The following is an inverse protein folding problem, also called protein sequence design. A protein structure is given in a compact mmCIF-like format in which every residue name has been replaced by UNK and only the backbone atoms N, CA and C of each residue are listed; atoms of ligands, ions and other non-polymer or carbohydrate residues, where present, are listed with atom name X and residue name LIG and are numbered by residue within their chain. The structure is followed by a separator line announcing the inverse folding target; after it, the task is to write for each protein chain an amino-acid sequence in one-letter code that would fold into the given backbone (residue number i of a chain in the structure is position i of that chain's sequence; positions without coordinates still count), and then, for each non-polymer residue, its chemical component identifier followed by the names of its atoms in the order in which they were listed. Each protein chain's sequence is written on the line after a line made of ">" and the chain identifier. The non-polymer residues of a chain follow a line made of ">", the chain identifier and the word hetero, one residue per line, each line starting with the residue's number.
data_IF_198823845082
#
_entry.id   IF_198823845082
#
_cell.length_a   1.000
_cell.length_b   1.000
_cell.length_c   1.000
_cell.angle_alpha   90.00
_cell.angle_beta   90.00
_cell.angle_gamma   90.00
#
_symmetry.space_group_name_H-M   'P 1'
#
loop_
_entity.id
_entity.type
_entity.pdbx_description
1 polymer ?
#
# COMPACT_ATOMS: atom_id res chain seq x y z
N UNK A 1 23.71 -5.80 -3.87
CA UNK A 1 22.54 -6.23 -3.57
C UNK A 1 21.59 -5.86 -2.73
N UNK A 2 20.72 -5.24 -2.70
CA UNK A 2 19.83 -4.52 -1.61
C UNK A 2 18.65 -5.45 -0.87
N UNK A 3 18.87 -6.36 -0.10
CA UNK A 3 18.26 -6.93 0.41
C UNK A 3 17.16 -6.57 1.25
N UNK A 4 17.12 -5.75 1.47
CA UNK A 4 15.98 -4.90 2.33
C UNK A 4 14.46 -4.81 0.46
N UNK A 5 14.98 -4.54 -0.92
CA UNK A 5 13.94 -4.91 -1.52
C UNK A 5 13.44 -6.22 -1.27
N UNK A 6 14.01 -6.97 -1.20
CA UNK A 6 13.81 -9.15 -1.07
C UNK A 6 13.20 -8.75 0.06
N UNK A 7 12.96 -7.86 1.05
CA UNK A 7 11.73 -7.95 2.46
C UNK A 7 10.47 -7.47 2.27
N UNK A 8 10.80 -6.38 1.23
CA UNK A 8 9.76 -5.50 0.61
C UNK A 8 8.73 -6.33 -0.32
N UNK A 9 8.80 -7.31 -1.21
CA UNK A 9 8.60 -7.81 -1.81
C UNK A 9 7.69 -9.27 -1.54
N UNK A 10 6.93 -9.77 -2.20
CA UNK A 10 6.97 -11.13 -2.10
C UNK A 10 6.50 -11.78 -3.17
N UNK A 11 6.80 -13.06 -3.00
CA UNK A 11 7.29 -13.72 -4.47
C UNK A 11 6.20 -14.78 -4.64
N UNK A 12 5.21 -14.93 -6.11
CA UNK A 12 4.53 -16.14 -5.89
C UNK A 12 5.64 -17.29 -5.89
N UNK A 13 6.69 -17.82 -6.66
CA UNK A 13 7.16 -18.62 -6.85
C UNK A 13 8.39 -19.29 -5.66
N UNK A 14 8.63 -18.15 -4.83
CA UNK A 14 9.17 -18.13 -3.65
C UNK A 14 8.86 -17.02 -2.46
N UNK A 15 8.07 -18.03 -1.67
CA UNK A 15 7.98 -16.72 -0.24
C UNK A 15 8.81 -16.93 0.41
N UNK A 16 9.86 -16.02 0.36
CA UNK A 16 10.83 -14.97 1.30
C UNK A 16 10.55 -14.51 2.38
N UNK A 17 9.91 -14.60 3.25
CA UNK A 17 9.08 -13.75 3.98
C UNK A 17 10.08 -13.92 5.60
N UNK A 18 11.18 -13.30 5.18
CA UNK A 18 12.51 -12.74 6.93
C UNK A 18 11.44 -11.96 7.95
N UNK A 19 11.20 -13.06 8.69
CA UNK A 19 10.32 -12.23 10.22
C UNK A 19 11.92 -12.45 11.32
N UNK A 20 11.65 -11.97 12.45
CA UNK A 20 12.23 -11.31 13.54
C UNK A 20 11.94 -12.71 14.40
N UNK A 21 12.94 -13.24 15.03
CA UNK A 21 12.71 -14.67 16.23
C UNK A 21 11.75 -14.16 17.19
N UNK A 22 11.33 -15.42 17.71
CA UNK A 22 10.52 -15.34 18.43
C UNK A 22 8.76 -15.37 18.84
N UNK A 23 8.23 -14.77 16.89
CA UNK A 23 7.24 -14.76 16.97
C UNK A 23 6.21 -16.06 17.17
N UNK A 24 5.30 -16.05 17.76
CA UNK A 24 4.30 -17.26 18.01
C UNK A 24 3.95 -17.40 16.75
N UNK A 25 3.60 -16.84 15.79
CA UNK A 25 2.95 -17.35 14.56
C UNK A 25 4.13 -17.54 13.30
N UNK A 26 4.46 -18.31 12.70
CA UNK A 26 5.58 -18.62 11.75
C UNK A 26 4.53 -17.70 10.23
N UNK A 27 5.24 -17.66 9.23
CA UNK A 27 4.58 -17.21 8.02
C UNK A 27 3.36 -18.18 7.81
N UNK A 28 4.20 -19.74 7.25
CA UNK A 28 2.85 -20.80 7.09
C UNK A 28 1.78 -20.78 8.12
N UNK A 29 1.74 -20.76 9.08
CA UNK A 29 0.58 -20.09 10.09
C UNK A 29 -0.55 -19.33 9.72
N UNK A 30 0.22 -18.25 9.11
CA UNK A 30 -0.50 -16.76 8.55
C UNK A 30 -1.13 -16.92 7.28
N UNK A 31 0.22 -17.99 6.82
CA UNK A 31 -0.59 -18.60 4.94
C UNK A 31 -1.93 -19.27 5.06
N UNK A 32 -1.74 -19.94 5.95
CA UNK A 32 -3.06 -21.41 6.35
C UNK A 32 -4.06 -20.63 6.97
N UNK A 33 -4.11 -20.20 8.20
CA UNK A 33 -5.24 -19.47 8.36
C UNK A 33 -5.71 -18.37 7.82
N UNK A 34 -5.54 -17.88 6.76
CA UNK A 34 -5.69 -16.45 5.46
C UNK A 34 -6.28 -17.92 4.25
N UNK A 35 -5.61 -18.71 3.92
CA UNK A 35 -6.12 -20.07 3.33
C UNK A 35 -7.79 -20.43 3.66
N UNK A 36 -7.95 -20.53 4.70
CA UNK A 36 -9.11 -21.60 5.49
C UNK A 36 -10.16 -20.11 5.05
N UNK A 37 -9.48 -19.29 5.07
CA UNK A 37 -11.22 -18.31 5.13
C UNK A 37 -12.00 -17.85 3.60
N UNK A 38 -13.67 -17.58 3.83
CA UNK A 38 -14.20 -18.00 2.58
C UNK A 38 -13.43 -17.54 0.89
N UNK A 39 -12.80 -16.12 1.32
CA UNK A 39 -11.62 -15.78 0.13
C UNK A 39 -10.49 -16.46 0.00
N UNK A 40 -10.41 -17.29 0.81
CA UNK A 40 -8.87 -17.55 0.99
C UNK A 40 -7.67 -17.90 -0.34
N UNK A 41 -8.87 -18.89 -1.04
CA UNK A 41 -8.52 -19.17 -2.21
C UNK A 41 -7.62 -18.36 -3.22
N UNK A 42 -7.90 -16.98 -3.20
CA UNK A 42 -8.10 -15.75 -3.97
C UNK A 42 -6.55 -15.25 -3.61
N UNK A 43 -6.15 -15.83 -2.80
CA UNK A 43 -4.77 -15.61 -2.38
C UNK A 43 -3.63 -16.07 -3.36
N UNK A 44 -3.78 -16.67 -4.18
CA UNK A 44 -3.35 -17.92 -4.83
C UNK A 44 -3.31 -17.86 -6.60
N UNK A 45 -2.02 -17.67 -6.75
CA UNK A 45 -2.58 -18.32 -9.09
C UNK A 45 -3.36 -19.11 -9.47
N UNK A 46 -4.05 -19.80 -9.11
CA UNK A 46 -5.23 -20.76 -9.78
C UNK A 46 -6.49 -20.22 -8.87
N UNK A 47 -6.57 -19.52 -7.86
CA UNK A 47 -7.68 -18.85 -7.83
C UNK A 47 -7.80 -17.33 -8.16
N UNK A 48 -6.93 -16.66 -8.70
CA UNK A 48 -7.01 -15.16 -9.00
C UNK A 48 -6.42 -14.75 -10.15
N UNK A 49 -7.43 -14.68 -10.69
CA UNK A 49 -7.31 -13.78 -12.67
C UNK A 49 -6.07 -13.72 -12.67
N UNK A 50 -5.82 -12.21 -11.66
CA UNK A 50 -4.54 -10.81 -11.98
C UNK A 50 -3.33 -12.13 -11.99
N UNK A 51 -3.30 -12.66 -10.48
CA UNK A 51 -1.80 -12.95 -10.36
C UNK A 51 -1.95 -14.78 -11.40
N UNK A 52 -3.14 -15.09 -11.98
CA UNK A 52 -2.95 -16.07 -13.28
C UNK A 52 -2.28 -15.45 -14.24
N UNK A 53 -2.72 -14.04 -14.85
CA UNK A 53 -2.37 -13.19 -15.45
C UNK A 53 -1.09 -12.98 -15.78
N UNK A 54 -0.46 -12.70 -14.66
CA UNK A 54 0.87 -12.18 -14.09
C UNK A 54 2.44 -13.16 -14.75
N UNK A 55 1.29 -14.24 -14.33
CA UNK A 55 2.06 -15.80 -14.95
C UNK A 55 2.25 -16.13 -16.40
N UNK A 56 1.83 -15.85 -16.77
CA UNK A 56 1.56 -15.95 -18.27
C UNK A 56 2.38 -15.25 -19.48
N UNK A 57 2.54 -15.60 -20.59
CA UNK A 57 3.78 -14.54 -21.32
C UNK A 57 2.30 -13.71 -22.37
N UNK A 58 1.14 -13.82 -21.47
CA UNK A 58 0.36 -12.84 -22.73
C UNK A 58 0.27 -11.08 -22.12
N UNK A 59 0.29 -10.70 -23.53
CA UNK A 59 -0.39 -8.96 -22.88
C UNK A 59 -1.08 -9.57 -21.98
N UNK A 60 -0.70 -7.93 -20.82
CA UNK A 60 -2.07 -7.60 -19.81
C UNK A 60 -2.14 -6.00 -19.91
N UNK A 61 -3.37 -5.88 -20.21
CA UNK A 61 -4.37 -4.95 -20.29
C UNK A 61 -4.47 -4.06 -18.91
N UNK A 62 -4.20 -2.97 -19.04
CA UNK A 62 -4.43 -2.25 -17.73
C UNK A 62 -5.02 -0.97 -17.68
N UNK A 63 -6.19 -0.89 -17.08
CA UNK A 63 -6.98 0.60 -16.44
C UNK A 63 -6.30 1.88 -16.61
N UNK A 64 -5.36 3.00 -17.05
CA UNK A 64 -4.96 3.75 -15.75
C UNK A 64 -6.20 5.17 -16.37
N UNK A 65 -5.84 5.67 -15.24
CA UNK A 65 -6.69 7.33 -15.11
C UNK A 65 -5.80 8.49 -15.10
N UNK A 66 -6.19 9.25 -16.06
CA UNK A 66 -5.19 10.25 -15.80
C UNK A 66 -6.07 11.61 -16.51
N UNK A 67 -6.01 13.11 -15.55
CA UNK A 67 -6.15 14.41 -15.85
C UNK A 67 -5.37 15.23 -16.82
N UNK A 68 -4.45 14.06 -17.13
CA UNK A 68 -3.23 15.14 -17.99
C UNK A 68 -3.13 14.68 -19.23
N UNK A 69 -4.30 14.30 -19.97
CA UNK A 69 -3.97 13.56 -21.59
C UNK A 69 -2.98 14.29 -22.20
N UNK A 70 -3.80 15.67 -22.48
CA UNK A 70 -2.58 16.74 -23.23
C UNK A 70 -1.47 16.78 -22.73
N UNK A 71 -1.23 17.06 -21.97
CA UNK A 71 0.33 16.88 -21.28
C UNK A 71 0.69 15.58 -21.29
N UNK A 72 0.56 14.37 -21.71
CA UNK A 72 1.03 13.36 -22.04
C UNK A 72 1.25 13.36 -22.86
N UNK A 73 0.14 13.73 -24.38
CA UNK A 73 0.41 14.02 -25.70
C UNK A 73 1.17 14.82 -26.55
N UNK A 74 1.65 16.01 -25.29
CA UNK A 74 2.38 16.91 -25.51
C UNK A 74 4.33 16.28 -25.13
N UNK A 75 4.39 15.70 -24.23
CA UNK A 75 5.30 14.87 -23.97
C UNK A 75 6.04 13.64 -24.29
N UNK A 76 4.69 13.13 -24.81
CA UNK A 76 5.06 11.81 -25.34
C UNK A 76 5.66 10.72 -24.30
N UNK A 77 5.60 11.28 -22.87
CA UNK A 77 5.74 10.36 -21.60
C UNK A 77 4.68 10.03 -20.55
N UNK A 78 4.83 9.04 -20.28
CA UNK A 78 3.85 8.39 -18.94
C UNK A 78 4.44 8.47 -18.05
N UNK A 79 4.29 9.43 -17.01
CA UNK A 79 5.08 9.04 -15.58
C UNK A 79 4.70 8.59 -14.75
N UNK A 80 5.43 7.70 -13.77
CA UNK A 80 5.15 7.45 -12.64
C UNK A 80 5.01 7.86 -11.18
N UNK A 81 3.83 7.88 -10.40
CA UNK A 81 3.44 8.37 -9.13
C UNK A 81 4.42 7.85 -7.88
N UNK A 82 4.47 8.04 -6.99
CA UNK A 82 5.18 7.97 -5.48
C UNK A 82 3.63 7.20 -4.85
N UNK A 83 3.26 6.34 -4.99
CA UNK A 83 2.37 5.62 -4.06
C UNK A 83 2.47 4.19 -3.30
N UNK A 84 1.45 3.20 -2.83
CA UNK A 84 1.56 1.80 -2.32
C UNK A 84 2.71 1.25 -3.45
N UNK A 85 2.79 1.65 -4.79
CA UNK A 85 3.38 0.74 -5.50
C UNK A 85 5.07 1.37 -6.16
N UNK A 86 5.46 2.15 -4.96
CA UNK A 86 7.00 2.71 -4.74
C UNK A 86 7.42 3.80 -6.04
N UNK A 87 7.30 3.30 -7.63
CA UNK A 87 7.39 4.29 -8.39
C UNK A 87 7.01 3.66 -9.54
N UNK A 88 5.55 2.90 -9.63
CA UNK A 88 5.04 2.11 -10.98
C UNK A 88 3.94 3.18 -11.79
N UNK A 89 3.69 2.99 -12.61
CA UNK A 89 2.32 3.38 -13.38
C UNK A 89 1.15 2.70 -13.10
N UNK A 90 0.71 3.42 -11.69
CA UNK A 90 -0.47 2.94 -11.94
C UNK A 90 -1.53 2.43 -12.46
N UNK A 91 -2.72 1.05 -12.24
CA UNK A 91 -3.45 0.51 -13.37
C UNK A 91 -3.84 -0.60 -12.58
N UNK A 92 -5.01 -0.63 -13.10
CA UNK A 92 -6.22 -1.63 -12.50
C UNK A 92 -6.27 -3.38 -13.68
N UNK A 93 -6.34 -4.54 -13.62
CA UNK A 93 -6.59 -5.47 -14.13
C UNK A 93 -7.90 -4.87 -15.53
N UNK A 94 -7.69 -5.25 -16.85
CA UNK A 94 -8.87 -5.44 -17.78
C UNK A 94 -8.54 -6.88 -17.89
N UNK A 95 -9.51 -7.37 -17.87
CA UNK A 95 -9.95 -8.84 -18.93
C UNK A 95 -10.08 -8.45 -20.66
N UNK A 96 -9.82 -8.96 -21.33
CA UNK A 96 -10.35 -9.22 -22.46
C UNK A 96 -11.68 -10.32 -23.09
N UNK A 97 -12.66 -9.69 -23.76
CA UNK A 97 -13.61 -10.64 -23.65
C UNK A 97 -13.81 -10.47 -25.39
N UNK A 98 -14.10 -11.36 -26.03
CA UNK A 98 -14.84 -11.94 -27.46
C UNK A 98 -14.88 -10.39 -28.24
N UNK A 99 -14.64 -9.98 -29.13
CA UNK A 99 -14.78 -9.08 -29.71
C UNK A 99 -13.87 -7.65 -29.34
N UNK A 100 -12.86 -7.94 -28.42
CA UNK A 100 -12.02 -7.07 -28.36
C UNK A 100 -12.25 -5.71 -27.31
N UNK A 101 -13.69 -6.09 -27.07
CA UNK A 101 -14.08 -4.77 -25.38
C UNK A 101 -12.80 -5.64 -23.93
N UNK A 102 -13.08 -4.79 -23.61
CA UNK A 102 -12.09 -5.05 -22.35
C UNK A 102 -13.19 -4.96 -20.97
N UNK A 103 -13.26 -5.78 -19.88
CA UNK A 103 -14.27 -5.39 -18.80
C UNK A 103 -12.55 -5.30 -17.89
N UNK A 104 -13.35 -4.35 -17.05
CA UNK A 104 -12.42 -3.98 -16.22
C UNK A 104 -12.41 -4.25 -14.78
N UNK A 105 -11.50 -5.15 -14.04
CA UNK A 105 -11.58 -5.49 -12.80
C UNK A 105 -12.54 -4.75 -11.64
N UNK A 106 -13.29 -5.20 -10.87
CA UNK A 106 -13.57 -4.29 -9.80
C UNK A 106 -13.21 -3.30 -9.01
N UNK A 107 -11.84 -3.66 -8.55
CA UNK A 107 -11.34 -1.90 -8.53
C UNK A 107 -11.55 -0.64 -9.58
N UNK A 108 -11.53 -1.49 -10.58
CA UNK A 108 -11.42 -0.51 -12.13
C UNK A 108 -12.86 0.03 -12.72
N UNK A 109 -13.61 -0.69 -12.41
CA UNK A 109 -15.49 -0.41 -12.10
C UNK A 109 -15.36 0.29 -10.92
N UNK A 110 -15.29 0.59 -9.72
CA UNK A 110 -15.31 1.71 -8.60
C UNK A 110 -14.38 3.08 -9.15
N UNK A 111 -12.93 2.90 -9.43
CA UNK A 111 -12.56 4.05 -10.08
C UNK A 111 -12.97 4.49 -11.39
N UNK A 112 -13.66 4.37 -11.95
CA UNK A 112 -15.02 4.56 -13.24
C UNK A 112 -15.92 5.03 -12.70
N UNK A 113 -16.56 4.39 -11.91
CA UNK A 113 -18.00 5.01 -11.18
C UNK A 113 -17.74 6.20 -10.38
N UNK A 114 -16.52 6.29 -9.85
CA UNK A 114 -16.27 7.34 -8.99
C UNK A 114 -15.87 8.85 -9.18
N UNK A 115 -15.52 8.58 -10.84
CA UNK A 115 -14.86 9.52 -11.28
C UNK A 115 -15.50 10.93 -11.24
N UNK A 116 -16.95 10.86 -11.18
CA UNK A 116 -17.62 12.63 -11.43
C UNK A 116 -17.63 13.21 -9.65
N UNK A 117 -17.29 11.97 -8.64
CA UNK A 117 -17.81 12.68 -7.17
C UNK A 117 -16.56 13.20 -6.52
N UNK A 118 -15.30 12.47 -7.29
CA UNK A 118 -14.12 12.39 -6.86
C UNK A 118 -13.09 13.49 -7.52
N UNK A 119 -12.45 14.60 -6.60
CA UNK A 119 -11.56 15.61 -7.20
C UNK A 119 -10.48 15.07 -7.81
N UNK A 120 -9.98 14.41 -7.20
CA UNK A 120 -9.08 13.45 -7.58
C UNK A 120 -9.06 12.88 -9.04
N UNK A 121 -9.96 12.63 -9.21
CA UNK A 121 -10.25 11.74 -10.65
C UNK A 121 -11.57 12.45 -11.56
N UNK A 122 -12.03 13.60 -10.95
CA UNK A 122 -12.90 14.40 -11.83
C UNK A 122 -12.42 14.89 -13.00
N UNK A 123 -12.98 14.70 -14.38
CA UNK A 123 -11.97 15.06 -15.83
C UNK A 123 -10.99 13.63 -16.23
N UNK A 124 -11.10 12.89 -15.36
CA UNK A 124 -10.06 11.91 -15.86
C UNK A 124 -10.44 11.51 -17.26
N UNK A 125 -9.40 11.18 -17.96
CA UNK A 125 -9.30 10.02 -19.28
C UNK A 125 -9.54 8.77 -18.63
N UNK A 126 -9.75 7.78 -18.86
CA UNK A 126 -9.25 6.41 -19.01
C UNK A 126 -8.72 6.07 -20.81
N UNK A 127 -7.54 5.28 -20.18
CA UNK A 127 -6.15 4.42 -20.71
C UNK A 127 -5.97 3.37 -20.65
N UNK A 128 -6.34 2.69 -21.73
CA UNK A 128 -5.59 1.21 -21.63
C UNK A 128 -4.42 1.17 -21.84
N UNK A 129 -3.46 0.90 -21.23
CA UNK A 129 -2.22 0.25 -21.08
C UNK A 129 -2.07 -1.39 -21.54
N UNK A 130 -1.76 -1.55 -22.61
CA UNK A 130 -1.21 -2.94 -22.87
C UNK A 130 0.45 -3.07 -22.29
N UNK A 131 0.49 -4.19 -21.65
CA UNK A 131 2.16 -4.31 -21.71
C UNK A 131 2.39 -5.57 -22.22
N UNK A 132 3.19 -6.12 -22.97
CA UNK A 132 3.46 -7.32 -23.04
C UNK A 132 5.30 -7.42 -22.58
N UNK A 133 4.78 -8.46 -21.68
CA UNK A 133 6.05 -9.03 -21.07
C UNK A 133 6.93 -9.92 -22.11
N UNK A 134 8.67 -9.73 -22.26
CA UNK A 134 9.01 -10.51 -23.35
C UNK A 134 9.59 -11.92 -23.50
N UNK A 135 8.96 -11.64 -21.54
CA UNK A 135 9.29 -13.32 -20.70
C UNK A 135 8.17 -13.54 -19.79
N UNK A 136 7.64 -14.52 -19.61
CA UNK A 136 7.25 -14.90 -18.33
C UNK A 136 8.05 -14.59 -16.75
N UNK A 137 7.33 -13.71 -16.03
CA UNK A 137 8.41 -13.66 -14.80
C UNK A 137 7.02 -13.50 -13.42
N UNK A 138 8.02 -14.46 -12.58
CA UNK A 138 7.30 -14.56 -11.29
C UNK A 138 6.31 -13.26 -10.76
N UNK A 139 5.52 -12.98 -10.89
CA UNK A 139 4.74 -11.83 -10.13
C UNK A 139 5.04 -11.36 -8.70
N UNK A 140 5.67 -10.14 -9.31
CA UNK A 140 6.24 -9.73 -7.84
C UNK A 140 5.22 -8.77 -6.92
N UNK A 141 4.39 -9.37 -5.77
CA UNK A 141 4.28 -8.01 -4.71
C UNK A 141 4.83 -7.66 -4.11
N UNK A 142 4.65 -6.24 -4.09
CA UNK A 142 5.39 -5.23 -2.99
C UNK A 142 4.34 -4.70 -1.97
N UNK A 143 4.78 -5.09 -1.02
CA UNK A 143 4.34 -4.93 0.45
C UNK A 143 4.88 -3.53 0.60
N UNK A 144 4.08 -2.35 1.08
CA UNK A 144 4.82 -0.32 1.00
C UNK A 144 4.77 -0.73 2.74
N UNK A 145 4.21 -1.75 3.41
CA UNK A 145 4.33 -1.57 4.91
C UNK A 145 5.86 -2.00 4.92
N UNK A 146 6.50 -2.93 4.27
CA UNK A 146 7.76 -3.40 4.29
C UNK A 146 9.17 -2.27 3.71
N UNK A 147 8.41 -1.29 3.12
CA UNK A 147 9.58 -0.28 2.69
C UNK A 147 10.09 0.77 3.76
N UNK A 148 10.19 -0.31 5.07
CA UNK A 148 10.56 0.74 6.21
C UNK A 148 12.15 1.02 5.98
N UNK A 149 12.96 -0.55 5.96
CA UNK A 149 14.36 -0.21 5.93
C UNK A 149 14.94 0.17 4.10
N UNK A 150 14.28 0.68 3.38
CA UNK A 150 14.59 1.20 2.12
C UNK A 150 14.41 2.55 2.33
N UNK A 151 13.21 3.09 3.16
CA UNK A 151 13.05 4.66 3.58
C UNK A 151 14.33 4.81 4.97
N UNK A 152 14.90 4.29 5.30
CA UNK A 152 15.86 4.45 6.12
C UNK A 152 17.25 4.93 5.76
N UNK A 153 17.84 4.11 4.24
CA UNK A 153 18.65 3.75 3.67
C UNK A 153 18.53 5.71 3.18
N UNK A 154 17.26 5.62 2.56
CA UNK A 154 17.48 6.70 1.61
C UNK A 154 17.40 8.23 1.96
N UNK A 155 16.85 8.46 3.36
CA UNK A 155 16.76 8.91 4.22
C UNK A 155 18.42 9.11 5.34
N UNK A 156 19.00 7.78 5.42
CA UNK A 156 20.36 7.97 5.52
C UNK A 156 21.67 8.68 4.88
N UNK A 157 21.05 8.06 3.39
CA UNK A 157 22.07 8.76 2.18
C UNK A 157 21.80 10.63 2.22
N UNK A 158 20.37 11.07 1.96
CA UNK A 158 19.95 12.30 1.59
C UNK A 158 20.16 13.14 2.95
N UNK A 159 20.30 12.83 3.84
CA UNK A 159 20.45 13.78 5.34
C UNK A 159 21.26 15.16 5.25
N UNK A 160 22.30 14.60 4.42
CA UNK A 160 22.99 15.51 4.09
C UNK A 160 22.31 17.05 3.68
N UNK A 161 21.34 16.31 2.34
CA UNK A 161 20.45 17.75 2.29
C UNK A 161 19.45 18.26 3.33
N UNK A 162 19.27 17.80 4.58
CA UNK A 162 19.03 18.45 5.38
C UNK A 162 19.49 19.49 6.48
N UNK A 163 18.67 21.16 6.17
CA UNK A 163 19.28 21.63 7.49
C UNK A 163 19.45 21.18 8.78
N UNK A 164 20.55 21.71 9.28
CA UNK A 164 20.94 21.14 11.40
C UNK A 164 19.22 21.23 11.66
N UNK A 165 18.37 22.34 11.40
CA UNK A 165 16.77 22.20 12.10
C UNK A 165 16.32 21.43 11.89
N UNK A 166 16.18 21.09 10.13
CA UNK A 166 15.15 20.22 9.76
C UNK A 166 15.69 18.75 9.98
N UNK A 167 16.88 18.27 10.05
CA UNK A 167 16.88 17.25 10.61
C UNK A 167 17.14 16.89 12.42
N UNK A 168 17.20 17.77 12.97
CA UNK A 168 16.83 17.69 14.40
C UNK A 168 15.59 17.36 14.57
N UNK A 169 14.27 18.45 14.23
CA UNK A 169 13.08 18.35 13.93
C UNK A 169 12.51 16.87 13.65
N UNK A 170 13.25 16.34 12.60
CA UNK A 170 12.43 14.89 11.95
C UNK A 170 12.90 13.80 12.87
N UNK A 171 14.17 13.78 13.61
CA UNK A 171 14.62 12.81 14.44
C UNK A 171 14.33 12.50 15.14
N UNK A 172 13.97 13.86 16.23
CA UNK A 172 13.36 14.51 17.53
C UNK A 172 11.54 14.01 17.43
N UNK A 173 11.15 14.57 16.48
CA UNK A 173 9.88 13.99 16.27
C UNK A 173 9.32 12.32 16.25
N UNK A 174 10.04 11.86 15.28
CA UNK A 174 10.19 10.47 15.14
C UNK A 174 10.58 9.52 16.51
N UNK A 175 11.62 10.16 16.82
CA UNK A 175 11.56 9.38 18.43
C UNK A 175 10.79 9.68 19.42
N UNK A 176 10.38 11.08 19.92
CA UNK A 176 9.19 11.05 20.60
C UNK A 176 8.14 10.52 20.49
N UNK A 177 7.79 10.66 19.23
CA UNK A 177 6.74 9.71 19.03
C UNK A 177 6.69 7.50 18.95
N UNK A 178 7.54 7.57 18.95
CA UNK A 178 8.21 6.02 19.42
C UNK A 178 7.81 6.06 20.97
N UNK A 179 8.41 6.60 21.92
CA UNK A 179 8.15 6.76 23.07
C UNK A 179 7.23 6.87 23.74
N UNK A 180 6.05 8.07 22.56
CA UNK A 180 4.44 8.30 23.57
C UNK A 180 3.68 6.84 23.23
N UNK A 181 3.97 6.72 21.98
CA UNK A 181 3.34 5.13 21.74
C UNK A 181 3.75 3.98 22.25
N UNK A 182 5.42 4.33 22.79
CA UNK A 182 5.98 2.20 23.68
C UNK A 182 5.14 1.76 24.29
N UNK A 183 4.07 1.80 25.09
CA UNK A 183 3.89 0.92 25.83
C UNK A 183 2.80 0.38 24.69
N UNK A 184 1.75 0.52 24.36
CA UNK A 184 1.20 0.01 22.95
C UNK A 184 1.83 -0.59 22.29
N UNK A 185 3.58 -0.49 21.51
CA UNK A 185 4.50 -0.87 20.59
C UNK A 185 4.76 -1.97 21.30
N UNK A 186 5.12 -2.09 22.92
CA UNK A 186 5.51 -3.42 23.55
C UNK A 186 4.21 -4.24 23.90
N UNK A 187 3.13 -3.74 24.08
CA UNK A 187 1.82 -4.49 23.94
C UNK A 187 1.76 -5.67 22.87
N UNK A 188 1.91 -4.81 21.66
CA UNK A 188 1.98 -5.85 20.38
C UNK A 188 2.56 -6.50 20.40
N UNK A 189 3.90 -6.75 20.30
CA UNK A 189 5.55 -7.34 20.54
C UNK A 189 5.09 -8.61 21.25
N UNK A 190 4.77 -8.27 22.81
CA UNK A 190 4.36 -9.10 23.80
C UNK A 190 3.01 -10.17 23.09
N UNK A 191 2.19 -9.66 22.53
CA UNK A 191 0.76 -10.08 21.68
C UNK A 191 1.31 -11.43 20.64
N UNK A 192 2.27 -10.51 19.92
CA UNK A 192 2.95 -11.34 18.62
C UNK A 192 3.86 -12.53 19.11
N UNK A 193 4.46 -12.04 20.25
CA UNK A 193 4.86 -12.95 21.02
C UNK A 193 4.48 -14.22 21.94
N UNK A 194 3.27 -14.03 22.08
CA UNK A 194 2.36 -14.98 22.65
C UNK A 194 2.62 -14.69 24.34
N UNK A 195 3.41 -13.96 24.70
CA UNK A 195 3.59 -13.26 26.29
C UNK A 195 2.20 -12.65 27.14
N UNK A 196 1.28 -11.94 26.34
CA UNK A 196 0.92 -11.51 26.94
C UNK A 196 -0.49 -11.96 25.72
N UNK A 197 -2.13 -12.03 26.43
CA UNK A 197 -3.45 -12.30 25.63
C UNK A 197 -4.18 -10.99 25.95
N UNK A 198 -4.09 -9.28 25.68
CA UNK A 198 -5.22 -8.66 26.09
C UNK A 198 -6.46 -9.18 25.81
N UNK A 199 -7.66 -8.06 25.85
CA UNK A 199 -8.99 -8.26 25.70
C UNK A 199 -8.65 -7.15 23.79
N UNK A 200 -8.85 -8.20 23.45
CA UNK A 200 -9.69 -7.30 21.84
C UNK A 200 -9.83 -6.22 21.46
N UNK A 201 -11.26 -5.97 21.94
CA UNK A 201 -12.12 -5.06 22.59
C UNK A 201 -10.70 -3.53 23.05
N UNK A 202 -10.36 -3.78 24.14
CA UNK A 202 -9.66 -2.33 24.36
C UNK A 202 -8.23 -2.50 24.07
N UNK A 203 -7.90 -3.28 23.74
CA UNK A 203 -6.38 -3.06 22.63
C UNK A 203 -6.91 -1.98 21.46
N UNK A 204 -7.83 -2.41 20.87
CA UNK A 204 -8.51 -1.47 19.54
C UNK A 204 -8.91 0.14 19.90
N UNK A 205 -9.59 0.35 21.24
CA UNK A 205 -9.54 1.70 21.77
C UNK A 205 -8.07 2.38 22.37
N UNK A 206 -7.16 1.40 22.93
CA UNK A 206 -5.78 1.67 22.73
C UNK A 206 -5.08 2.11 21.43
N UNK A 207 -5.05 1.29 20.70
CA UNK A 207 -4.65 1.91 19.40
C UNK A 207 -5.48 2.96 18.52
N UNK A 208 -6.64 3.17 18.67
CA UNK A 208 -7.42 4.31 18.14
C UNK A 208 -6.84 5.37 18.50
N UNK A 209 -6.43 5.68 19.62
CA UNK A 209 -5.59 6.53 21.04
C UNK A 209 -4.45 6.99 20.26
N UNK A 210 -4.13 5.73 19.72
CA UNK A 210 -2.29 5.94 19.54
C UNK A 210 -2.09 6.88 17.96
N UNK A 211 -3.09 6.46 17.19
CA UNK A 211 -3.02 6.76 15.69
C UNK A 211 -2.51 8.08 15.63
N UNK A 212 -3.22 9.07 16.34
CA UNK A 212 -3.22 10.66 16.28
C UNK A 212 -1.44 11.23 16.67
N UNK A 213 -0.90 10.20 17.66
CA UNK A 213 0.46 10.23 17.81
C UNK A 213 1.40 9.43 16.65
N UNK A 214 1.09 8.67 16.25
CA UNK A 214 1.95 7.61 15.10
C UNK A 214 0.95 7.03 14.32
N UNK A 215 0.90 7.88 12.71
CA UNK A 215 -0.19 7.58 11.71
C UNK A 215 0.12 6.26 11.00
N UNK A 216 1.34 5.82 11.25
CA UNK A 216 1.59 4.83 10.45
C UNK A 216 0.00 3.27 10.96
N UNK A 217 0.02 3.43 12.40
CA UNK A 217 -0.23 2.19 13.37
C UNK A 217 -2.32 2.15 12.76
N UNK A 218 -1.96 3.81 12.11
CA UNK A 218 -3.86 3.57 10.89
C UNK A 218 -3.22 3.01 9.89
N UNK A 219 -2.69 2.99 8.91
CA UNK A 219 -1.93 1.85 8.11
C UNK A 219 -2.11 0.86 8.20
N UNK A 220 -1.81 0.27 8.92
CA UNK A 220 -1.53 -1.17 9.78
C UNK A 220 -2.74 -1.68 9.88
N UNK A 221 -3.60 -0.86 10.75
CA UNK A 221 -4.96 -1.10 11.44
C UNK A 221 -5.89 -1.20 10.10
N UNK A 222 -5.85 -0.16 8.97
CA UNK A 222 -6.46 0.00 7.58
C UNK A 222 -6.44 -1.20 7.02
N UNK A 223 -5.10 -1.75 6.50
CA UNK A 223 -4.61 -2.78 5.33
C UNK A 223 -5.34 -4.27 6.48
N UNK A 224 -5.18 -4.24 7.70
CA UNK A 224 -5.75 -5.37 8.76
C UNK A 224 -7.40 -5.51 8.32
N UNK A 225 -7.92 -4.76 8.68
CA UNK A 225 -9.39 -4.64 8.25
C UNK A 225 -9.90 -4.37 7.39
N UNK A 226 -9.10 -3.88 6.19
CA UNK A 226 -9.05 -4.37 4.69
C UNK A 226 -9.00 -6.09 4.38
N UNK A 227 -8.26 -6.69 4.97
CA UNK A 227 -7.61 -8.17 4.71
C UNK A 227 -8.88 -8.89 4.89
N UNK A 228 -9.27 -8.74 6.29
CA UNK A 228 -10.26 -9.03 7.22
C UNK A 228 -11.55 -8.95 6.16
N UNK A 229 -12.30 -7.97 5.91
CA UNK A 229 -13.25 -7.52 5.16
C UNK A 229 -13.46 -8.94 3.73
N UNK A 230 -12.40 -8.36 3.13
CA UNK A 230 -11.89 -9.04 1.80
C UNK A 230 -11.89 -11.07 1.55
N UNK A 231 -11.50 -11.22 2.92
CA UNK A 231 -11.46 -12.30 2.77
C UNK A 231 -11.99 -13.21 3.53
N UNK A 232 -13.15 -12.77 4.44
CA UNK A 232 -14.66 -13.36 5.54
C UNK A 232 -15.29 -12.50 4.48
N UNK A 233 -15.97 -12.02 4.10
CA UNK A 233 -17.21 -11.59 3.30
C UNK A 233 -17.80 -13.22 2.67
N UNK A 234 -18.99 -13.00 2.57
CA UNK A 234 -20.16 -14.12 2.12
C UNK A 234 -21.22 -13.90 1.48
N UNK A 235 -21.58 -12.32 1.10
CA UNK A 235 -22.03 -11.84 0.11
C UNK A 235 -22.32 -12.26 -0.85
N UNK A 236 -23.13 -12.06 -1.64
CA UNK A 236 -23.88 -12.54 -3.50
C UNK A 236 -22.78 -11.82 -3.76
N UNK A 237 -22.46 -10.61 -3.93
CA UNK A 237 -21.64 -10.12 -4.68
C UNK A 237 -20.46 -9.97 -4.37
N UNK A 238 -19.70 -10.28 -3.10
CA UNK A 238 -18.20 -11.31 -3.27
C UNK A 238 -18.70 -12.41 -3.56
N UNK A 239 -18.74 -13.25 -3.67
CA UNK A 239 -18.82 -14.78 -4.13
C UNK A 239 -18.83 -14.58 -6.19
N UNK A 240 -19.98 -13.83 -6.18
CA UNK A 240 -19.60 -13.54 -8.03
C UNK A 240 -18.67 -12.64 -8.46
N UNK A 241 -17.78 -12.12 -7.32
CA UNK A 241 -16.42 -11.35 -8.07
C UNK A 241 -15.60 -12.51 -7.77
N UNK A 242 -15.75 -13.44 -6.50
CA UNK A 242 -14.73 -14.71 -6.46
C UNK A 242 -15.30 -15.52 -7.78
N UNK A 243 -15.81 -15.82 -8.45
CA UNK A 243 -16.18 -16.64 -9.16
C UNK A 243 -15.21 -16.21 -10.47
N UNK A 244 -15.02 -14.45 -10.86
CA UNK A 244 -14.50 -14.22 -11.65
C UNK A 244 -12.92 -14.33 -11.59
N UNK A 245 -12.28 -14.65 -10.17
CA UNK A 245 -11.11 -14.77 -9.55
C UNK A 245 -10.68 -13.48 -9.06
N UNK A 246 -11.71 -12.55 -8.37
CA UNK A 246 -11.69 -11.25 -7.91
C UNK A 246 -11.85 -11.45 -6.23
N UNK A 247 -11.00 -10.17 -5.76
CA UNK A 247 -11.18 -9.12 -4.16
C UNK A 247 -12.29 -8.64 -4.54
N UNK A 248 -13.20 -8.94 -3.61
CA UNK A 248 -14.00 -7.74 -3.63
C UNK A 248 -13.53 -6.52 -2.66
N UNK A 249 -13.12 -5.33 -4.27
CA UNK A 249 -12.38 -3.93 -3.78
C UNK A 249 -13.25 -3.03 -2.87
N UNK A 250 -15.06 -3.13 -3.20
CA UNK A 250 -16.02 -1.98 -3.02
C UNK A 250 -15.88 -2.22 -1.23
N UNK A 251 -15.46 -3.43 -0.80
CA UNK A 251 -15.67 -3.42 1.16
C UNK A 251 -14.69 -2.50 1.60
N UNK A 252 -13.47 -2.48 0.98
CA UNK A 252 -12.26 -1.78 1.84
C UNK A 252 -12.45 -0.28 1.37
N UNK A 253 -13.15 0.44 0.01
CA UNK A 253 -13.27 1.39 -0.36
C UNK A 253 -14.21 2.07 0.19
N UNK A 254 -15.08 1.52 0.91
CA UNK A 254 -16.57 1.69 1.74
C UNK A 254 -16.04 1.58 3.03
N UNK A 255 -15.02 0.94 3.53
CA UNK A 255 -14.39 1.12 4.81
C UNK A 255 -14.00 2.39 4.37
N UNK A 256 -12.90 2.53 3.72
CA UNK A 256 -11.77 4.65 3.66
C UNK A 256 -12.93 5.22 3.56
N UNK A 257 -13.73 5.28 2.95
CA UNK A 257 -14.77 6.97 3.16
C UNK A 257 -15.23 6.48 3.81
N UNK A 258 -16.35 5.28 4.71
CA UNK A 258 -16.73 5.73 5.13
C UNK A 258 -16.23 6.14 6.97
N UNK A 259 -15.09 5.76 7.30
CA UNK A 259 -14.10 5.75 8.26
C UNK A 259 -13.36 6.98 8.24
N UNK A 260 -13.03 7.60 7.31
CA UNK A 260 -11.93 8.37 7.11
C UNK A 260 -12.46 9.58 6.32
N UNK A 261 -13.01 11.21 7.21
CA UNK A 261 -14.15 11.77 6.67
C UNK A 261 -13.19 12.56 5.16
N UNK A 262 -11.97 12.88 5.11
CA UNK A 262 -10.78 13.59 4.24
C UNK A 262 -10.82 12.81 3.07
N UNK A 263 -11.35 11.61 2.52
CA UNK A 263 -11.03 10.60 1.55
C UNK A 263 -11.19 10.93 0.19
N UNK A 264 -12.43 11.71 -0.05
CA UNK A 264 -12.87 12.44 -1.32
C UNK A 264 -11.50 13.97 -1.26
N UNK A 265 -10.87 14.18 -0.30
CA UNK A 265 -10.25 15.64 -0.98
C UNK A 265 -8.64 15.10 -0.74
N UNK A 266 -8.34 14.10 0.60
CA UNK A 266 -7.27 13.31 0.35
C UNK A 266 -7.14 12.09 0.91
N UNK A 267 -6.41 11.25 -0.03
CA UNK A 267 -6.61 9.88 0.53
C UNK A 267 -5.38 9.48 1.54
N UNK A 268 -5.82 9.48 2.54
CA UNK A 268 -5.11 9.33 3.75
C UNK A 268 -5.57 8.56 4.88
N UNK A 269 -5.21 7.07 4.62
CA UNK A 269 -5.41 5.76 5.92
C UNK A 269 -4.99 6.07 7.40
N UNK A 270 -3.64 7.17 7.19
CA UNK A 270 -2.98 6.79 8.11
C UNK A 270 -4.22 7.61 9.22
N UNK A 271 -5.09 8.00 9.01
CA UNK A 271 -6.43 8.45 9.73
C UNK A 271 -7.58 7.47 10.30
N UNK A 272 -7.39 6.32 9.25
CA UNK A 272 -8.02 5.00 10.14
C UNK A 272 -7.71 4.86 11.45
N UNK A 273 -8.57 5.30 12.65
CA UNK A 273 -8.82 5.06 14.07
C UNK A 273 -9.97 4.88 14.87
N UNK A 274 -10.86 3.85 13.91
CA UNK A 274 -11.93 3.27 15.04
C UNK A 274 -11.20 2.78 16.67
N UNK A 275 -12.37 3.61 17.43
CA UNK A 275 -12.30 2.63 18.34
C UNK A 275 -13.33 1.37 17.99
N UNK A 276 -12.99 0.20 19.34
CA UNK A 276 -14.05 -0.54 19.44
C UNK A 276 -15.12 -0.80 18.97
N UNK A 277 -16.02 0.15 19.03
CA UNK A 277 -17.54 0.36 19.00
C UNK A 277 -17.72 0.57 17.63
N UNK A 278 -17.30 1.69 17.05
CA UNK A 278 -17.26 2.44 15.78
C UNK A 278 -16.84 1.36 14.90
N UNK A 279 -15.57 0.48 15.18
CA UNK A 279 -14.91 -0.22 14.25
C UNK A 279 -15.95 -1.72 13.67
N UNK A 280 -16.47 -2.23 14.77
CA UNK A 280 -17.76 -3.21 14.64
C UNK A 280 -18.92 -2.44 14.36
N UNK A 281 -19.34 -1.50 14.54
CA UNK A 281 -20.35 -0.89 13.34
C UNK A 281 -19.83 -0.68 11.97
N UNK A 282 -18.81 0.07 12.24
CA UNK A 282 -18.23 -0.12 10.04
C UNK A 282 -18.50 -1.32 9.33
N UNK A 283 -17.93 -2.67 10.47
CA UNK A 283 -17.70 -3.83 9.76
C UNK A 283 -19.04 -4.35 9.53
N UNK A 284 -20.25 -4.25 10.50
CA UNK A 284 -21.32 -4.86 10.24
C UNK A 284 -22.26 -3.67 9.24
N UNK A 285 -21.78 -2.76 9.12
CA UNK A 285 -22.92 -1.58 8.37
C UNK A 285 -22.41 -1.68 7.03
N UNK A 286 -20.96 -2.48 6.24
CA UNK A 286 -20.64 -2.54 5.35
C UNK A 286 -20.56 -4.30 5.20
N UNK A 287 -20.67 -5.26 5.91
CA UNK A 287 -21.24 -6.88 5.96
C UNK A 287 -21.85 -7.54 6.59
N UNK A 288 -23.07 -7.08 6.97
CA UNK A 288 -23.79 -7.81 7.97
C UNK A 288 -23.38 -9.00 8.85
N UNK A 289 -23.31 -9.02 9.81
CA UNK A 289 -22.61 -10.51 10.59
C UNK A 289 -21.58 -10.54 10.43
N UNK A 290 -20.91 -9.76 10.04
CA UNK A 290 -19.00 -9.84 10.15
C UNK A 290 -18.15 -9.36 11.05
N UNK A 291 -18.93 -8.75 11.92
CA UNK A 291 -18.12 -8.47 13.37
C UNK A 291 -17.90 -9.28 14.28
N UNK A 292 -18.55 -10.10 14.42
CA UNK A 292 -18.59 -11.21 15.75
C UNK A 292 -16.91 -11.65 15.82
N UNK A 293 -16.23 -11.69 14.49
CA UNK A 293 -14.85 -11.44 14.97
C UNK A 293 -13.61 -11.04 15.02
N UNK A 294 -14.52 -10.06 13.83
CA UNK A 294 -13.47 -8.98 13.27
C UNK A 294 -12.70 -8.32 14.32
N UNK A 295 -12.66 -8.41 15.58
CA UNK A 295 -12.03 -7.36 16.49
C UNK A 295 -10.54 -7.85 17.04
N UNK A 296 -11.37 -9.85 17.03
CA UNK A 296 -10.13 -11.12 17.47
C UNK A 296 -9.11 -11.31 15.95
N UNK A 297 -9.46 -10.82 14.83
CA UNK A 297 -8.84 -11.23 14.03
C UNK A 297 -7.70 -9.93 13.61
N UNK A 298 -8.68 -9.01 13.91
CA UNK A 298 -7.80 -7.84 13.47
C UNK A 298 -6.39 -7.75 14.52
N UNK A 299 -6.61 -7.87 15.67
CA UNK A 299 -5.99 -8.01 16.90
C UNK A 299 -4.76 -8.51 17.00
N UNK A 300 -5.18 -9.98 16.63
CA UNK A 300 -3.75 -10.97 16.24
C UNK A 300 -3.07 -10.39 15.41
N UNK A 301 -3.61 -10.63 13.95
CA UNK A 301 -3.21 -10.44 12.88
C UNK A 301 -2.09 -9.00 12.77
N UNK A 302 -2.82 -7.39 13.30
CA UNK A 302 -1.90 -6.63 13.37
C UNK A 302 -0.96 -6.35 14.51
N UNK A 303 -0.90 -7.20 15.94
CA UNK A 303 0.02 -7.40 16.35
C UNK A 303 0.86 -7.94 15.74
N UNK A 304 1.27 -9.38 14.75
CA UNK A 304 1.62 -9.70 14.15
C UNK A 304 2.57 -8.92 12.80
N UNK A 305 1.67 -8.19 12.34
CA UNK A 305 1.91 -7.61 11.10
C UNK A 305 2.80 -6.19 11.37
N UNK A 306 2.52 -5.89 12.82
CA UNK A 306 3.69 -4.67 13.47
C UNK A 306 4.98 -4.96 13.52
N UNK A 307 4.86 -6.20 14.46
CA UNK A 307 5.93 -7.18 14.88
C UNK A 307 7.27 -7.26 13.39
N UNK A 308 6.51 -7.87 12.59
CA UNK A 308 7.11 -8.46 11.02
C UNK A 308 7.66 -7.12 10.51
N UNK A 309 6.73 -6.23 10.75
CA UNK A 309 7.50 -5.06 9.92
C UNK A 309 7.70 -3.62 10.55
N UNK A 310 8.15 -3.45 11.81
CA UNK A 310 8.55 -2.55 12.45
C UNK A 310 10.14 -3.32 13.11
N UNK A 311 10.51 -4.73 13.15
CA UNK A 311 11.91 -5.38 13.74
C UNK A 311 12.37 -5.84 12.57
N UNK A 312 13.15 -5.43 12.42
CA UNK A 312 14.77 -6.31 11.32
C UNK A 312 14.43 -8.03 11.62
N UNK A 313 14.91 -8.86 10.98
CA UNK A 313 15.15 -10.03 10.38
C UNK A 313 15.60 -10.57 11.96
N UNK A 314 16.79 -10.25 12.23
CA UNK A 314 18.16 -10.47 13.22
C UNK A 314 17.35 -10.24 14.41
N UNK A 315 16.52 -9.43 14.69
CA UNK A 315 16.26 -9.19 15.82
C UNK A 315 15.40 -10.04 16.59
N UNK A 316 15.50 -9.79 17.88
CA UNK A 316 14.55 -10.83 18.78
C UNK A 316 13.21 -10.33 19.49
N UNK A 317 12.26 -10.69 19.20
CA UNK A 317 10.95 -9.91 19.37
C UNK A 317 10.72 -10.19 20.94
N UNK A 318 11.25 -11.45 21.15
CA UNK A 318 10.88 -11.10 22.75
C UNK A 318 12.21 -10.89 24.14
N UNK A 319 13.24 -10.21 23.35
CA UNK A 319 14.20 -9.50 23.95
C UNK A 319 13.77 -8.20 24.27
N UNK A 320 13.10 -7.28 22.47
CA UNK A 320 13.02 -6.38 22.27
C UNK A 320 12.11 -5.61 23.03
N UNK A 321 11.92 -4.02 23.94
CA UNK A 321 10.97 -3.27 24.39
C UNK A 321 11.78 -2.06 23.70
N UNK A 322 10.43 -1.03 23.49
CA UNK A 322 10.36 0.22 22.92
C UNK A 322 10.14 1.38 24.07
N UNK A 323 10.02 0.58 25.13
CA UNK A 323 9.72 1.96 26.21
C UNK A 323 11.33 1.92 26.98
N UNK A 324 12.41 1.17 26.69
CA UNK A 324 13.76 1.26 27.33
C UNK A 324 14.71 1.07 25.79
N UNK A 325 14.13 1.52 24.43
CA UNK A 325 15.23 1.44 23.50
C UNK A 325 15.12 3.00 23.32
N UNK A 326 16.84 3.29 23.12
CA UNK A 326 18.06 4.18 22.76
C UNK A 326 17.60 4.57 21.47
N UNK A 327 18.40 5.26 20.83
CA UNK A 327 18.49 5.10 19.29
C UNK A 327 19.19 4.14 18.36
N UNK A 328 20.08 3.97 19.22
CA UNK A 328 21.14 2.85 18.65
C UNK A 328 19.91 1.62 18.58
N UNK A 329 19.01 0.91 19.69
CA UNK A 329 18.49 0.13 19.90
C UNK A 329 17.76 0.12 18.49
N UNK A 330 16.69 1.46 18.25
CA UNK A 330 16.11 1.75 17.24
C UNK A 330 16.57 1.67 15.90
N UNK A 331 18.03 1.85 15.84
CA UNK A 331 18.82 1.91 14.54
C UNK A 331 19.00 0.60 14.25
N UNK A 332 19.27 -0.30 15.52
CA UNK A 332 19.81 -2.02 14.98
C UNK A 332 18.38 -2.60 14.72
N UNK A 333 17.50 -2.94 16.00
CA UNK A 333 16.34 -3.59 16.04
C UNK A 333 15.33 -3.20 15.18
N UNK A 334 15.08 -1.92 15.52
CA UNK A 334 13.34 -1.55 14.98
C UNK A 334 13.73 -0.43 13.42
N UNK A 335 14.96 -0.90 12.66
CA UNK A 335 15.11 -0.02 11.53
C UNK A 335 14.07 0.18 10.96
N UNK A 336 13.44 -0.62 10.19
CA UNK A 336 11.97 -0.75 9.55
C UNK A 336 11.19 0.29 10.15
N UNK A 337 10.65 0.25 11.89
CA UNK A 337 9.68 0.99 11.68
C UNK A 337 10.23 2.61 11.78
N UNK A 338 12.31 2.76 12.39
CA UNK A 338 12.66 3.86 12.22
C UNK A 338 12.36 4.93 10.64
N UNK A 339 12.85 3.72 9.51
CA UNK A 339 12.51 4.33 8.15
C UNK A 339 11.05 4.79 7.90
N UNK A 340 9.43 4.11 7.94
CA UNK A 340 8.76 4.23 7.98
C UNK A 340 8.08 5.62 8.39
N UNK A 341 8.64 5.60 9.51
CA UNK A 341 8.25 6.78 10.60
C UNK A 341 9.00 8.41 10.11
N UNK A 342 10.54 8.22 9.75
CA UNK A 342 11.33 9.35 9.22
C UNK A 342 10.88 9.71 7.33
N UNK A 343 10.83 8.68 6.50
CA UNK A 343 10.35 8.62 5.54
C UNK A 343 8.94 9.63 5.57
N UNK A 344 7.69 9.28 6.66
CA UNK A 344 6.48 10.71 6.97
C UNK A 344 6.85 11.74 7.07
N UNK A 345 7.55 11.47 8.37
CA UNK A 345 8.41 13.33 8.87
C UNK A 345 8.93 14.11 8.07
N UNK A 346 9.68 13.70 6.96
CA UNK A 346 10.20 14.63 5.88
C UNK A 346 9.51 15.11 5.22
N UNK A 347 8.08 14.18 5.19
CA UNK A 347 7.12 14.50 4.21
C UNK A 347 6.30 16.11 4.27
N UNK A 348 6.55 16.11 5.56
CA UNK A 348 5.73 17.23 6.49
C UNK A 348 6.77 18.46 6.56
N UNK A 349 7.58 18.48 6.34
CA UNK A 349 9.13 19.73 6.00
C UNK A 349 8.17 20.57 4.47
N UNK A 350 8.28 21.85 5.17
CA UNK A 350 7.84 22.80 4.41
C UNK A 350 8.63 23.07 3.01
N UNK A 351 10.05 22.77 2.75
CA UNK A 351 10.81 22.15 2.00
C UNK A 351 10.49 21.03 1.47
N UNK A 352 9.52 20.39 1.49
CA UNK A 352 9.55 18.60 0.64
C UNK A 352 9.34 19.40 -0.22
N UNK A 353 9.18 20.24 -1.20
CA UNK A 353 8.35 20.23 -2.52
C UNK A 353 9.99 20.10 -3.60
N UNK A 354 10.79 20.72 -2.67
CA UNK A 354 12.54 20.72 -2.99
C UNK A 354 13.01 19.35 -3.27
N UNK A 355 12.66 18.65 -1.85
CA UNK A 355 13.64 17.29 -1.26
C UNK A 355 12.85 16.15 -2.01
N UNK A 356 11.67 16.60 -2.73
CA UNK A 356 10.61 15.20 -3.50
C UNK A 356 11.19 14.51 -4.20
N UNK A 357 12.28 15.38 -5.14
CA UNK A 357 13.15 14.19 -5.98
C UNK A 357 14.25 13.52 -5.13
N UNK A 358 14.73 14.30 -4.19
CA UNK A 358 15.79 14.25 -3.89
C UNK A 358 15.56 12.19 -2.90
N UNK A 359 13.89 12.50 -2.42
CA UNK A 359 14.46 11.41 -1.29
C UNK A 359 12.99 10.34 -2.52
N UNK A 360 12.59 10.71 -3.20
CA UNK A 360 11.58 9.74 -4.20
C UNK A 360 12.23 9.36 -5.44
N UNK A 361 12.68 9.82 -6.11
CA UNK A 361 13.28 9.27 -7.37
C UNK A 361 14.55 8.45 -7.12
N UNK A 362 15.28 8.95 -6.57
CA UNK A 362 16.28 7.79 -5.92
C UNK A 362 15.40 6.06 -5.55
N UNK A 363 14.27 6.02 -4.27
CA UNK A 363 13.98 5.04 -4.51
C UNK A 363 13.16 4.86 -4.95
N UNK A 364 12.71 5.32 -6.20
CA UNK A 364 11.83 4.98 -7.95
C UNK A 364 12.89 3.99 -8.67
N UNK A 365 14.51 4.73 -8.54
CA UNK A 365 15.50 3.51 -9.04
C UNK A 365 15.73 3.24 -9.07
N UNK A 366 15.87 2.53 -7.94
CA UNK A 366 16.44 1.25 -6.76
C UNK A 366 15.25 0.56 -7.21
N UNK A 367 13.82 0.71 -7.30
CA UNK A 367 12.84 -0.28 -7.32
C UNK A 367 12.89 -0.59 -8.53
N UNK A 368 13.18 0.23 -9.82
CA UNK A 368 12.76 0.25 -11.51
C UNK A 368 14.01 -0.93 -11.57
N UNK A 369 15.10 -0.64 -10.88
CA UNK A 369 16.67 -1.35 -10.95
C UNK A 369 16.43 -2.66 -10.26
N UNK A 370 15.77 -3.11 -9.27
CA UNK A 370 15.25 -4.14 -8.50
C UNK A 370 14.20 -5.01 -9.28
N UNK A 371 13.06 -4.12 -9.59
CA UNK A 371 12.73 -5.21 -10.83
C UNK A 371 13.52 -5.47 -11.97
N UNK A 372 13.90 -4.95 -12.72
CA UNK A 372 14.57 -5.31 -14.04
C UNK A 372 15.52 -6.23 -14.01
N UNK A 373 16.66 -6.88 -13.01
CA UNK A 373 17.07 -7.66 -12.12
C UNK A 373 15.91 -8.90 -12.04
N UNK A 374 14.82 -8.89 -11.27
CA UNK A 374 13.85 -9.54 -11.30
C UNK A 374 13.21 -10.12 -12.32
N UNK A 375 13.37 -9.77 -13.72
CA UNK A 375 12.36 -9.24 -14.75
C UNK A 375 10.91 -9.04 -14.75
N UNK A 376 10.96 -8.05 -13.43
CA UNK A 376 8.86 -7.64 -13.28
C UNK A 376 9.07 -6.55 -14.01
N UNK A 377 7.90 -6.83 -14.75
CA UNK A 377 7.37 -5.62 -15.73
C UNK A 377 6.13 -5.15 -14.90
N UNK A 378 5.34 -5.95 -14.15
CA UNK A 378 4.34 -5.49 -13.50
C UNK A 378 4.14 -6.33 -11.84
N UNK A 379 4.97 -4.72 -11.22
CA UNK A 379 4.81 -5.32 -10.03
C UNK A 379 3.42 -5.36 -9.27
N UNK A 380 2.62 -5.50 -8.13
CA UNK A 380 1.12 -5.50 -7.82
C UNK A 380 1.27 -5.20 -6.09
N UNK A 381 0.99 -4.77 -5.71
CA UNK A 381 0.03 -4.71 -4.17
C UNK A 381 0.03 -5.75 -3.35
N UNK A 382 0.79 -6.13 -2.37
CA UNK A 382 0.45 -7.26 -1.98
C UNK A 382 0.29 -7.12 -0.63
N UNK A 383 0.45 -6.05 0.23
CA UNK A 383 -0.14 -5.82 1.47
C UNK A 383 -0.74 -6.33 2.24
N UNK A 384 -2.36 -6.07 1.28
CA UNK A 384 -3.14 -7.29 2.18
C UNK A 384 -3.75 -8.05 1.21
N UNK A 385 -2.72 -8.56 0.42
CA UNK A 385 -3.21 -9.64 -0.65
C UNK A 385 -3.74 -9.13 -2.10
N UNK A 386 -3.21 -10.02 -3.37
CA UNK A 386 -3.89 -9.61 -4.42
C UNK A 386 -5.36 -8.77 -5.22
N UNK A 387 -5.12 -7.63 -4.63
CA UNK A 387 -6.25 -6.78 -4.92
C UNK A 387 -6.60 -6.00 -5.92
N UNK A 388 -6.28 -6.42 -7.22
CA UNK A 388 -6.01 -5.36 -8.36
C UNK A 388 -5.72 -3.83 -8.92
N UNK A 389 -4.61 -3.80 -7.85
CA UNK A 389 -4.11 -2.85 -7.78
C UNK A 389 -2.16 -3.03 -8.51
N UNK A 390 -2.22 -3.05 -9.81
CA UNK A 390 -1.03 -3.51 -10.25
C UNK A 390 0.18 -1.88 -10.81
N UNK A 391 0.66 -1.97 -11.15
CA UNK A 391 1.68 -1.45 -11.65
C UNK A 391 2.62 -1.49 -12.78
N UNK A 392 3.10 -0.17 -14.10
CA UNK A 392 3.81 -0.92 -15.03
C UNK A 392 5.42 -0.20 -14.42
N UNK A 393 6.50 -0.92 -14.71
CA UNK A 393 7.71 -0.99 -14.54
C UNK A 393 8.09 0.24 -15.89
N UNK A 394 8.33 1.36 -15.81
CA UNK A 394 8.45 2.53 -16.47
C UNK A 394 10.00 2.39 -16.91
N UNK A 395 10.51 1.66 -16.49
CA UNK A 395 12.25 1.45 -16.74
C UNK A 395 12.41 -0.36 -17.40
N UNK A 396 11.50 -1.10 -17.73
CA UNK A 396 11.79 -2.13 -18.02
C UNK A 396 12.16 -2.23 -19.46
N UNK A 397 13.42 -2.45 -19.83
CA UNK A 397 14.13 -2.47 -21.32
C UNK A 397 13.51 -3.70 -22.30
N UNK A 398 12.53 -4.50 -21.59
CA UNK A 398 12.28 -5.59 -22.23
C UNK A 398 10.54 -5.97 -22.17
N UNK A 399 10.03 -4.98 -22.06
CA UNK A 399 8.47 -4.61 -21.66
C UNK A 399 7.66 -4.12 -23.24
N UNK A 400 7.16 -4.32 -23.84
CA UNK A 400 6.32 -3.44 -25.43
C UNK A 400 4.77 -3.11 -24.58
N UNK A 401 5.01 -1.51 -24.36
CA UNK A 401 4.17 -1.33 -23.87
C UNK A 401 3.49 0.01 -24.57
N UNK A 402 2.02 -0.16 -24.71
CA UNK A 402 1.26 0.44 -26.27
C UNK A 402 -0.32 1.32 -25.40
N UNK A 403 -0.16 2.14 -25.75
CA UNK A 403 -1.14 2.89 -24.88
C UNK A 403 -2.59 3.70 -25.69
N UNK A 404 -3.73 3.58 -24.98
CA UNK A 404 -4.82 3.76 -26.34
C UNK A 404 -5.61 4.87 -24.67
N UNK A 405 -6.23 5.46 -25.35
CA UNK A 405 -7.77 6.27 -24.95
C UNK A 405 -8.71 5.13 -24.84
N UNK A 406 -9.53 5.53 -23.80
CA UNK A 406 -10.73 4.34 -23.89
C UNK A 406 -12.30 5.35 -23.68
N UNK A 407 -13.18 4.37 -24.44
CA UNK A 407 -14.50 4.73 -24.14
C UNK A 407 -15.07 3.31 -23.45
N UNK A 408 -15.87 3.90 -22.31
CA UNK A 408 -17.01 3.18 -21.58
C UNK A 408 -17.94 3.56 -22.25
N UNK A 409 -18.94 2.21 -22.41
CA UNK A 409 -20.20 1.98 -23.23
C UNK A 409 -21.09 1.74 -21.93
N UNK A 410 -22.14 1.35 -22.55
CA UNK A 410 -23.37 1.01 -21.48
C UNK A 410 -23.24 0.20 -20.40
N UNK A 411 -22.53 -1.14 -20.91
CA UNK A 411 -22.10 -2.03 -19.90
C UNK A 411 -21.45 -1.86 -18.83
N UNK A 412 -20.29 -1.32 -19.24
CA UNK A 412 -19.26 -0.59 -18.99
C UNK A 412 -18.02 -1.24 -18.42
N UNK A 413 -18.32 -1.83 -19.95
CA UNK A 413 -16.80 -2.33 -20.75
C UNK A 413 -15.71 -1.22 -21.46
N UNK A 414 -14.63 -1.33 -21.48
CA UNK A 414 -13.75 0.00 -22.25
C UNK A 414 -13.81 -0.64 -23.80
N UNK A 415 -13.79 0.49 -24.26
CA UNK A 415 -13.28 0.44 -25.51
C UNK A 415 -12.16 0.96 -26.44
N UNK A 416 -10.68 0.55 -26.52
CA UNK A 416 -9.54 1.71 -26.81
C UNK A 416 -10.51 2.21 -28.19
N UNK A 417 -9.56 3.29 -28.32
CA UNK A 417 -10.31 4.50 -29.48
C UNK A 417 -9.07 4.71 -30.02
N UNK A 418 -7.99 5.84 -29.44
CA UNK A 418 -7.26 6.38 -30.13
C UNK A 418 -5.67 6.36 -29.53
N UNK A 419 -4.91 5.41 -29.85
CA UNK A 419 -3.62 5.32 -29.67
C UNK A 419 -2.97 6.55 -29.11
N UNK A 420 -2.38 6.57 -28.24
CA UNK A 420 -1.74 7.55 -28.17
C UNK A 420 0.25 7.03 -27.73
N UNK A 421 0.48 8.23 -28.71
CA UNK A 421 1.78 8.21 -28.91
C UNK A 421 2.66 8.23 -27.51
N UNK A 422 2.54 7.51 -26.82
CA UNK A 422 3.62 8.06 -25.22
C UNK A 422 3.97 6.71 -25.22
N UNK A 423 5.53 6.63 -24.09
CA UNK A 423 6.01 5.65 -23.76
C UNK A 423 6.14 5.96 -21.97
N UNK A 424 6.54 4.95 -22.06
CA UNK A 424 6.99 5.08 -20.17
C UNK A 424 8.26 5.72 -19.51
N UNK A 425 8.59 6.65 -18.97
CA UNK A 425 10.15 6.80 -18.77
C UNK A 425 9.61 6.88 -17.25
N UNK A 426 10.95 6.33 -17.28
CA UNK A 426 11.60 6.33 -15.59
C UNK A 426 12.10 7.77 -15.23
N UNK A 427 11.21 8.15 -15.28
CA UNK A 427 10.99 9.75 -14.26
C UNK A 427 10.08 9.66 -13.09
N UNK A 428 9.41 10.13 -11.65
CA UNK A 428 8.41 10.64 -11.36
C UNK A 428 7.57 11.79 -11.80
N UNK A 429 6.14 11.90 -11.78
CA UNK A 429 5.56 13.04 -12.31
C UNK A 429 6.13 14.17 -11.19
N UNK A 430 6.33 15.29 -11.36
CA UNK A 430 6.48 16.42 -10.60
C UNK A 430 5.89 16.28 -9.64
N UNK A 431 6.38 17.15 -8.48
CA UNK A 431 5.17 17.08 -7.22
C UNK A 431 4.07 18.07 -7.57
N UNK A 432 4.15 18.82 -8.30
CA UNK A 432 2.87 19.50 -8.56
C UNK A 432 1.63 18.59 -8.97
N UNK A 433 2.10 17.61 -9.72
CA UNK A 433 0.89 16.89 -10.53
C UNK A 433 0.55 16.04 -9.57
N UNK A 434 1.63 15.49 -8.18
CA UNK A 434 0.92 14.33 -7.49
C UNK A 434 0.21 15.19 -6.09
N UNK A 435 -1.18 15.07 -6.10
CA UNK A 435 -1.55 15.82 -5.09
C UNK A 435 -1.49 14.68 -4.10
N UNK A 436 -0.82 14.95 -3.27
CA UNK A 436 -0.01 14.34 -2.06
C UNK A 436 -0.04 15.28 -1.10
N UNK A 437 -1.72 15.45 -0.64
CA UNK A 437 -1.75 15.96 0.71
C UNK A 437 -2.58 17.69 -0.21
N UNK A 438 -3.83 18.27 0.82
CA UNK A 438 -4.52 19.12 0.94
C UNK A 438 -3.74 20.15 1.51
N UNK A 439 -3.08 21.70 0.87
CA UNK A 439 -3.10 22.16 1.69
C UNK A 439 -3.10 22.99 2.75
N UNK A 440 -4.81 23.18 3.05
CA UNK A 440 -5.20 23.77 4.57
C UNK A 440 -5.43 22.91 5.58
N UNK A 441 -5.13 21.43 5.44
CA UNK A 441 -4.84 20.58 6.91
C UNK A 441 -3.01 21.02 6.95
N UNK A 442 -2.39 21.42 6.27
CA UNK A 442 -0.97 21.51 6.58
C UNK A 442 -0.54 22.87 7.15
N UNK A 443 -1.75 24.46 7.22
CA UNK A 443 -2.12 24.78 8.16
C UNK A 443 -2.56 24.91 9.04
N UNK A 444 -2.99 24.16 9.35
CA UNK A 444 -3.66 23.62 10.44
C UNK A 444 -2.72 23.06 11.71
N UNK A 445 -1.88 22.07 10.71
CA UNK A 445 -1.07 21.67 11.80
C UNK A 445 0.05 22.33 12.42
N UNK A 446 0.73 23.42 11.35
CA UNK A 446 1.64 24.09 11.93
C UNK A 446 1.59 25.36 12.64
N UNK A 447 0.21 25.59 13.08
CA UNK A 447 -0.61 26.62 13.90
C UNK A 447 -0.60 25.91 15.52
N UNK A 448 -0.28 24.93 15.71
CA UNK A 448 -0.47 24.39 17.19
C UNK A 448 0.84 25.04 17.98
N UNK A 449 0.51 25.60 18.79
CA UNK A 449 1.63 26.25 20.16
C UNK A 449 2.78 25.52 20.58
N UNK A 450 3.57 25.12 20.20
CA UNK A 450 4.92 24.73 20.70
C UNK A 450 4.71 24.91 22.20
N UNK A 451 4.42 23.79 22.75
CA UNK A 451 3.90 23.72 24.46
C UNK A 451 5.64 24.30 24.80
N UNK A 452 6.08 25.44 25.28
CA UNK A 452 7.06 26.24 26.13
C UNK A 452 7.50 25.26 27.23
#
# INVERSE_FOLDING_TARGET
>A
MHPDWDLAHTHLDAPTEQLPTGLTATPDHWSERLQRTPGGHLLRPDGNAMLTALTTDRPMHLLHLTRSLDAIRTSGHLLASTGCLAAALYGAPLTELPGGALRPHNLGTHLLDTRPDLDSRRDSTPLVIEVSPDHPAPGAGLDYLRLGAVHLRAFDRHRHALTPTEDHQVTRSVTDRIRAAAPLLDLMLATATGRIRPDAGAFLDQLAAAVPVMPYLGYLYFETAAEYLMLHSTSTATKNLAELGEMNNHLYKQLAFTAVDTMGTLFDVGRFRPGRQRFLDLIDGIEPGLSQHAAAFVHDRLCHRFTATALTPAADATAFAFTDADADDLRTAAAPLLGQLLFREVRLLDRYPQLYHLFEQEKAAEAWTYWNRRRTALPYNATCGPKGEIGVNPANPHARITVWTAERCVRGLLHPTEQVAAVPAPRLAPWVFTPLRDRTDEELWNSRPVLA
#
